data_IF_288180294198
#
_entry.id   IF_288180294198
#
_cell.length_a   1.000
_cell.length_b   1.000
_cell.length_c   1.000
_cell.angle_alpha   90.00
_cell.angle_beta   90.00
_cell.angle_gamma   90.00
#
_symmetry.space_group_name_H-M   'P 1'
#
loop_
_entity.id
_entity.type
_entity.pdbx_description
1 polymer ?
#
# COMPACT_ATOMS: atom_id res chain seq x y z
N UNK A 1 10.32 -11.67 0.23
CA UNK A 1 12.19 -10.64 -0.26
C UNK A 1 11.45 -8.85 1.01
N UNK A 2 12.79 -8.91 1.47
CA UNK A 2 12.45 -7.78 2.63
C UNK A 2 12.64 -6.97 2.18
N UNK A 3 11.99 -5.91 1.60
CA UNK A 3 12.59 -4.20 1.47
C UNK A 3 12.73 -3.15 2.43
N UNK A 4 13.55 -2.78 2.60
CA UNK A 4 13.56 -1.59 4.02
C UNK A 4 13.06 0.17 3.07
N UNK A 5 12.51 0.23 3.15
CA UNK A 5 12.10 1.81 2.67
C UNK A 5 13.21 3.00 3.76
N UNK A 6 13.33 4.05 2.53
CA UNK A 6 14.14 5.01 3.57
C UNK A 6 12.58 5.66 4.50
N UNK A 7 11.74 5.38 4.86
CA UNK A 7 10.87 5.56 5.52
C UNK A 7 10.65 4.61 7.26
N UNK A 8 11.95 3.98 7.08
CA UNK A 8 11.83 2.77 7.73
C UNK A 8 10.27 1.75 7.83
N UNK A 9 9.97 1.65 7.01
CA UNK A 9 8.69 0.76 6.38
C UNK A 9 9.48 -0.79 6.03
N UNK A 10 9.18 -2.10 6.60
CA UNK A 10 9.07 -3.31 6.47
C UNK A 10 8.14 -3.63 5.40
N UNK A 11 8.74 -4.02 4.31
CA UNK A 11 7.36 -4.69 3.23
C UNK A 11 7.98 -6.27 3.17
N UNK A 12 7.06 -7.20 3.35
CA UNK A 12 7.04 -8.63 2.98
C UNK A 12 6.25 -9.24 2.04
N UNK A 13 6.51 -10.03 1.56
CA UNK A 13 6.23 -10.83 0.07
C UNK A 13 5.42 -10.15 -1.24
N UNK A 14 5.99 -9.11 -1.18
CA UNK A 14 5.10 -8.08 -2.46
C UNK A 14 6.19 -8.06 -3.31
N UNK A 15 5.53 -7.85 -4.31
CA UNK A 15 6.08 -7.52 -5.91
C UNK A 15 6.04 -5.95 -6.36
N UNK A 16 7.18 -6.12 -7.28
CA UNK A 16 7.73 -4.87 -7.99
C UNK A 16 6.65 -4.29 -8.28
N UNK A 17 5.26 -4.35 -8.85
CA UNK A 17 3.88 -4.07 -9.19
C UNK A 17 3.30 -3.38 -8.41
N UNK A 18 3.65 -3.61 -6.59
CA UNK A 18 3.10 -3.09 -5.37
C UNK A 18 3.55 -1.97 -5.46
N UNK A 19 5.03 -1.52 -5.55
CA UNK A 19 5.65 -0.92 -5.23
C UNK A 19 4.83 0.79 -4.90
N UNK A 20 4.92 1.57 -4.37
CA UNK A 20 4.59 2.89 -3.92
C UNK A 20 4.94 3.47 -5.15
N UNK A 21 5.74 3.07 -6.13
CA UNK A 21 6.15 3.89 -7.42
C UNK A 21 4.68 3.70 -8.57
N UNK A 22 4.45 2.75 -8.25
CA UNK A 22 2.87 2.24 -9.08
C UNK A 22 1.98 2.73 -8.75
N UNK A 23 1.54 3.61 -7.66
CA UNK A 23 0.65 4.26 -7.68
C UNK A 23 0.46 5.94 -7.35
N UNK A 24 -0.87 6.52 -7.59
CA UNK A 24 -0.75 7.80 -7.75
C UNK A 24 -0.18 8.11 -6.20
N UNK A 25 0.29 9.92 -5.67
CA UNK A 25 0.48 9.90 -4.36
C UNK A 25 -0.92 10.28 -4.35
N UNK A 26 -1.45 9.63 -2.66
CA UNK A 26 -2.92 9.47 -2.21
C UNK A 26 -3.26 10.65 -1.75
N UNK A 27 -2.19 11.73 -1.28
CA UNK A 27 -2.77 12.96 -0.83
C UNK A 27 -3.35 13.67 -2.11
N UNK A 28 -2.57 13.83 -2.99
CA UNK A 28 -3.31 14.55 -4.62
C UNK A 28 -4.65 13.42 -4.61
N UNK A 29 -4.73 12.14 -4.53
CA UNK A 29 -5.89 11.90 -4.67
C UNK A 29 -7.27 11.81 -4.07
N UNK A 30 -6.92 12.48 -2.80
CA UNK A 30 -8.10 12.62 -1.81
C UNK A 30 -8.31 14.08 -2.16
N UNK A 31 -7.15 15.02 -2.36
CA UNK A 31 -7.89 16.37 -2.61
C UNK A 31 -8.77 16.52 -3.40
N UNK A 32 -9.30 15.47 -4.66
CA UNK A 32 -9.93 15.69 -5.63
C UNK A 32 -11.23 15.03 -4.99
N UNK A 33 -11.08 14.53 -4.04
CA UNK A 33 -12.79 13.76 -3.34
C UNK A 33 -12.84 14.85 -1.76
N UNK A 34 -12.01 15.86 -1.55
CA UNK A 34 -12.72 16.40 -0.25
C UNK A 34 -14.11 16.92 -0.55
N UNK A 35 -14.96 17.07 -1.04
CA UNK A 35 -16.35 16.95 -1.15
C UNK A 35 -16.95 16.08 -0.43
N UNK A 36 -16.85 14.78 -0.41
CA UNK A 36 -17.59 13.71 -0.86
C UNK A 36 -16.68 12.59 0.56
N UNK A 37 -15.89 13.31 1.38
CA UNK A 37 -15.32 12.52 2.29
C UNK A 37 -14.28 13.43 3.17
N UNK A 38 -14.32 13.05 4.54
CA UNK A 38 -13.82 14.12 5.69
C UNK A 38 -12.58 12.49 6.33
N UNK A 39 -11.35 13.41 6.23
CA UNK A 39 -10.00 12.27 6.35
C UNK A 39 -10.36 13.10 8.00
N UNK A 40 -9.78 11.73 8.99
CA UNK A 40 -10.21 12.09 10.27
C UNK A 40 -8.67 11.59 10.72
N UNK A 41 -7.55 10.50 10.68
CA UNK A 41 -6.85 10.70 11.08
C UNK A 41 -5.51 10.29 9.11
N UNK A 42 -4.19 10.91 9.68
CA UNK A 42 -3.30 10.10 8.53
C UNK A 42 -2.73 9.30 9.60
N UNK A 43 -2.31 8.00 9.07
CA UNK A 43 -1.47 7.01 9.92
C UNK A 43 -0.15 6.58 9.02
N UNK A 44 1.08 6.82 9.47
CA UNK A 44 2.31 6.32 8.90
C UNK A 44 2.53 4.96 9.10
N UNK A 45 2.90 3.91 8.35
CA UNK A 45 3.15 2.49 7.63
C UNK A 45 4.07 2.30 8.91
N UNK A 46 4.39 1.32 9.29
CA UNK A 46 5.38 0.48 10.53
C UNK A 46 5.31 -0.51 9.56
N UNK A 47 4.59 -1.40 8.75
CA UNK A 47 5.62 -2.38 7.99
C UNK A 47 3.86 -2.91 7.01
N UNK A 48 4.41 -3.56 6.05
CA UNK A 48 3.32 -4.03 5.31
C UNK A 48 3.34 -5.57 4.73
N UNK A 49 2.62 -6.60 5.25
CA UNK A 49 2.45 -8.05 4.98
C UNK A 49 1.07 -7.70 3.51
N UNK A 50 2.15 -8.84 2.58
CA UNK A 50 1.59 -8.49 1.17
C UNK A 50 1.28 -9.94 1.36
N UNK A 51 0.17 -11.02 0.23
CA UNK A 51 0.03 -12.47 0.36
C UNK A 51 1.17 -12.62 -0.94
N UNK A 52 1.89 -13.45 -0.63
CA UNK A 52 2.73 -13.46 -1.96
C UNK A 52 2.72 -14.42 -3.15
N UNK A 53 3.12 -14.25 -4.49
CA UNK A 53 2.36 -14.91 -5.48
C UNK A 53 1.93 -16.33 -5.84
N UNK A 54 2.51 -17.24 -4.70
CA UNK A 54 2.21 -19.02 -3.84
C UNK A 54 2.02 -18.54 -3.47
N UNK A 55 0.96 -17.89 -2.39
CA UNK A 55 0.04 -17.93 -1.51
C UNK A 55 -1.04 -17.81 -1.83
N UNK A 56 -2.20 -18.55 -1.17
CA UNK A 56 -3.50 -18.54 -1.31
C UNK A 56 -4.12 -17.17 -0.77
N UNK A 57 -4.71 -16.24 -2.16
CA UNK A 57 -5.17 -15.21 -1.45
C UNK A 57 -7.10 -15.54 -1.72
N UNK A 58 -7.48 -15.28 -0.46
CA UNK A 58 -9.26 -15.15 -0.33
C UNK A 58 -9.61 -15.00 -1.66
N UNK A 59 -9.20 -13.45 -1.94
CA UNK A 59 -9.39 -12.88 -2.87
C UNK A 59 -9.39 -12.86 -4.69
N UNK A 60 -8.69 -13.85 -4.72
CA UNK A 60 -8.09 -14.43 -6.05
C UNK A 60 -8.45 -15.19 -6.67
N UNK A 61 -9.93 -14.75 -7.63
CA UNK A 61 -10.45 -15.50 -8.53
C UNK A 61 -9.09 -15.63 -9.67
N UNK A 62 -8.53 -17.26 -9.54
CA UNK A 62 -8.18 -17.35 -11.27
C UNK A 62 -8.63 -17.01 -12.38
#
# INVERSE_FOLDING_TARGET
MRVQSKAKVELRDAGVDQSPHCYKRLNEVLAGHRSSVKILHTLTPVGVAMTGADEFDPTRTD
#
